data_IF_013211504697
#
_entry.id   IF_013211504697
#
_cell.length_a   1.000
_cell.length_b   1.000
_cell.length_c   1.000
_cell.angle_alpha   90.00
_cell.angle_beta   90.00
_cell.angle_gamma   90.00
#
_symmetry.space_group_name_H-M   'P 1'
#
loop_
_entity.id
_entity.type
_entity.pdbx_description
1 polymer ?
#
# COMPACT_ATOMS: atom_id res chain seq x y z
N UNK A 1 17.15 5.55 21.33
CA UNK A 1 16.33 4.25 21.39
C UNK A 1 16.14 4.02 20.06
N UNK A 2 16.68 3.23 19.25
CA UNK A 2 16.69 2.57 17.73
C UNK A 2 15.15 2.60 17.42
N UNK A 3 14.48 1.59 17.83
CA UNK A 3 12.82 1.53 17.74
C UNK A 3 12.47 3.14 17.50
N UNK A 4 11.65 3.76 16.72
CA UNK A 4 11.20 4.74 16.67
C UNK A 4 9.46 4.64 17.25
N UNK A 5 8.79 5.27 18.42
CA UNK A 5 7.11 5.32 18.42
C UNK A 5 6.72 6.59 17.65
N UNK A 6 5.65 5.95 17.24
CA UNK A 6 4.70 6.85 16.56
C UNK A 6 3.93 8.19 17.12
N UNK A 7 3.76 8.10 18.48
CA UNK A 7 3.22 8.40 19.41
C UNK A 7 4.43 9.93 19.62
N UNK A 8 5.45 9.39 19.38
CA UNK A 8 6.37 10.89 19.58
C UNK A 8 6.65 11.65 18.14
N UNK A 9 5.44 11.40 17.14
CA UNK A 9 6.05 12.29 16.36
C UNK A 9 4.72 13.39 16.00
N UNK A 10 5.58 14.60 15.35
CA UNK A 10 4.12 15.32 14.81
C UNK A 10 3.28 15.17 13.90
N UNK A 11 1.76 15.91 14.52
CA UNK A 11 0.73 15.48 13.90
C UNK A 11 1.21 15.76 12.31
N UNK A 12 1.83 16.46 11.80
CA UNK A 12 2.11 17.07 10.41
C UNK A 12 2.87 14.99 9.94
N UNK A 13 3.69 15.34 10.73
CA UNK A 13 4.80 13.96 9.60
C UNK A 13 3.74 12.56 9.88
N UNK A 14 2.86 12.63 10.59
CA UNK A 14 1.78 11.24 10.96
C UNK A 14 1.12 11.73 9.40
N UNK A 15 0.07 12.66 9.02
CA UNK A 15 -0.03 12.97 7.84
C UNK A 15 0.49 13.02 6.44
N UNK A 16 2.02 13.27 6.50
CA UNK A 16 2.83 13.08 5.50
C UNK A 16 2.82 11.84 5.60
N UNK A 17 3.54 10.98 6.33
CA UNK A 17 3.61 9.81 6.48
C UNK A 17 2.10 8.57 5.79
N UNK A 18 1.17 9.22 6.48
CA UNK A 18 -0.23 8.79 6.05
C UNK A 18 -0.29 8.41 4.25
N UNK A 19 -0.19 9.78 3.74
CA UNK A 19 0.09 10.33 2.89
C UNK A 19 0.89 9.46 1.61
N UNK A 20 2.17 9.44 1.80
CA UNK A 20 3.07 8.43 1.37
C UNK A 20 2.60 6.90 1.31
N UNK A 21 2.23 6.65 2.47
CA UNK A 21 2.19 5.49 2.49
C UNK A 21 1.17 4.53 1.56
N UNK A 22 -0.20 5.52 1.22
CA UNK A 22 -1.03 5.55 0.35
C UNK A 22 -0.32 5.35 -1.27
N UNK A 23 0.12 6.78 -1.21
CA UNK A 23 1.18 6.57 -2.69
C UNK A 23 2.31 5.70 -2.72
N UNK A 24 3.19 5.24 -1.50
CA UNK A 24 3.60 3.98 -2.15
C UNK A 24 3.15 2.55 -1.84
N UNK A 25 1.59 1.97 -1.35
CA UNK A 25 0.84 1.04 -2.15
C UNK A 25 0.53 1.29 -3.81
N UNK A 26 0.08 2.26 -4.28
CA UNK A 26 -0.26 2.31 -5.71
C UNK A 26 0.97 2.09 -6.26
N UNK A 27 2.50 2.18 -6.30
CA UNK A 27 3.88 2.33 -6.49
C UNK A 27 3.75 0.34 -6.47
N UNK A 28 3.49 -0.10 -5.88
CA UNK A 28 3.73 -1.42 -5.18
C UNK A 28 2.92 -2.26 -5.90
N UNK A 29 1.42 -2.11 -6.27
CA UNK A 29 0.44 -2.49 -7.08
C UNK A 29 0.86 -2.01 -8.18
N UNK A 30 1.28 -0.94 -9.20
CA UNK A 30 1.43 -0.77 -9.97
C UNK A 30 2.86 -1.32 -10.59
N UNK A 31 3.68 -1.54 -10.11
CA UNK A 31 4.96 -2.35 -10.08
C UNK A 31 4.68 -3.40 -10.09
N UNK A 32 3.96 -4.14 -9.68
CA UNK A 32 3.63 -5.47 -9.80
C UNK A 32 2.82 -6.01 -11.32
N UNK A 33 1.59 -5.15 -11.76
CA UNK A 33 0.72 -4.78 -12.56
C UNK A 33 2.27 -4.38 -14.00
N UNK A 34 2.41 -3.60 -13.80
CA UNK A 34 3.72 -3.27 -15.07
C UNK A 34 4.76 -4.56 -15.33
N UNK A 35 4.76 -4.71 -14.35
CA UNK A 35 5.60 -6.74 -14.52
C UNK A 35 5.39 -7.84 -15.24
N UNK A 36 3.97 -7.63 -14.77
CA UNK A 36 2.97 -8.84 -15.04
C UNK A 36 2.56 -8.71 -16.56
N UNK A 37 2.13 -7.30 -17.37
CA UNK A 37 2.10 -6.59 -18.39
C UNK A 37 3.25 -6.66 -18.98
N UNK A 38 4.23 -6.40 -18.67
CA UNK A 38 5.91 -6.68 -19.78
C UNK A 38 6.24 -7.98 -19.94
N UNK A 39 5.68 -9.03 -19.28
CA UNK A 39 5.49 -10.22 -19.14
C UNK A 39 4.54 -11.19 -19.80
N UNK A 40 3.39 -10.68 -19.40
CA UNK A 40 2.12 -11.74 -20.10
C UNK A 40 1.15 -10.89 -20.69
N UNK A 41 1.40 -9.66 -20.96
CA UNK A 41 0.56 -9.03 -21.50
C UNK A 41 -0.57 -8.29 -20.82
N UNK A 42 -1.33 -7.28 -21.13
CA UNK A 42 -2.39 -5.96 -20.68
C UNK A 42 -3.27 -6.91 -20.34
N UNK A 43 -4.22 -7.85 -21.27
CA UNK A 43 -5.00 -8.31 -20.84
C UNK A 43 -4.62 -9.43 -19.38
N UNK A 44 -3.87 -10.09 -19.35
CA UNK A 44 -3.49 -10.75 -18.34
C UNK A 44 -3.35 -9.99 -17.31
N UNK A 45 -2.23 -8.96 -17.12
CA UNK A 45 -2.20 -8.01 -15.81
C UNK A 45 -3.11 -7.50 -15.34
N UNK A 46 -4.47 -7.46 -16.74
CA UNK A 46 -6.27 -6.51 -16.07
C UNK A 46 -6.47 -7.99 -15.32
N UNK A 47 -6.50 -8.83 -15.79
CA UNK A 47 -7.24 -9.96 -15.34
C UNK A 47 -6.85 -10.35 -13.68
N UNK A 48 -5.17 -9.99 -14.04
CA UNK A 48 -5.25 -10.58 -12.15
C UNK A 48 -5.11 -9.59 -11.24
N UNK A 49 -5.21 -8.39 -11.52
CA UNK A 49 -5.49 -7.05 -11.13
C UNK A 49 -6.54 -7.03 -10.48
N UNK A 50 -7.90 -7.09 -11.58
CA UNK A 50 -8.81 -7.18 -10.99
C UNK A 50 -9.71 -8.03 -9.84
N UNK A 51 -8.99 -9.86 -10.06
CA UNK A 51 -8.97 -10.52 -8.41
C UNK A 51 -8.35 -10.21 -7.71
N UNK A 52 -7.33 -9.51 -7.12
CA UNK A 52 -6.21 -8.87 -6.76
C UNK A 52 -7.43 -8.18 -6.03
N UNK A 53 -8.23 -7.04 -6.55
CA UNK A 53 -8.58 -5.57 -6.53
C UNK A 53 -10.48 -6.35 -5.17
N UNK A 54 -10.59 -7.43 -6.26
CA UNK A 54 -12.37 -8.09 -6.12
C UNK A 54 -12.19 -8.64 -4.28
N UNK A 55 -10.70 -9.61 -4.06
CA UNK A 55 -10.53 -10.24 -2.66
C UNK A 55 -10.08 -8.82 -1.87
N UNK A 56 -9.41 -7.51 -2.37
CA UNK A 56 -9.11 -6.60 -1.29
C UNK A 56 -10.41 -6.06 -0.75
N UNK A 57 -10.98 -5.46 -1.81
CA UNK A 57 -12.09 -4.87 -1.49
C UNK A 57 -13.24 -5.04 0.01
N UNK A 58 -13.39 -5.64 -0.18
CA UNK A 58 -14.22 -6.32 1.46
C UNK A 58 -13.14 -6.21 2.41
N UNK A 59 -11.81 -6.70 2.13
CA UNK A 59 -10.91 -6.97 3.67
C UNK A 59 -10.63 -5.41 3.99
N UNK A 60 -10.25 -4.22 3.05
CA UNK A 60 -10.16 -3.02 3.35
C UNK A 60 -11.33 -2.23 4.00
N UNK A 61 -12.41 -2.81 3.26
CA UNK A 61 -13.65 -1.88 4.00
C UNK A 61 -13.90 -2.58 5.63
N UNK A 62 -13.45 -3.71 5.84
CA UNK A 62 -13.47 -3.94 7.13
C UNK A 62 -12.97 -3.71 8.08
N UNK A 63 -11.29 -3.36 7.80
CA UNK A 63 -10.40 -2.43 8.56
C UNK A 63 -10.52 -1.01 8.35
N UNK A 64 -11.24 -0.21 8.05
CA UNK A 64 -11.44 0.46 7.81
C UNK A 64 -12.60 1.16 9.05
N UNK A 65 -13.52 -0.20 8.43
CA UNK A 65 -14.79 -0.03 9.98
C UNK A 65 -14.26 -0.05 11.20
N UNK A 66 -13.06 -1.18 11.33
CA UNK A 66 -12.46 -1.01 12.87
C UNK A 66 -11.86 -0.22 13.11
N UNK A 67 -10.88 0.51 11.95
CA UNK A 67 -9.25 1.85 12.54
C UNK A 67 -10.69 3.05 12.79
N UNK A 68 -11.66 3.30 12.25
CA UNK A 68 -12.88 4.42 12.32
C UNK A 68 -13.62 4.32 13.57
N UNK A 69 -14.18 3.03 14.17
CA UNK A 69 -15.04 2.25 14.71
C UNK A 69 -16.20 2.79 13.88
N UNK A 70 -16.36 2.17 12.66
CA UNK A 70 -17.59 2.62 12.02
C UNK A 70 -18.61 1.02 12.45
N UNK A 71 -20.03 1.43 12.68
CA UNK A 71 -20.60 0.24 13.59
C UNK A 71 -22.30 0.11 12.54
N UNK A 72 -22.42 1.84 12.62
CA UNK A 72 -23.84 1.62 11.03
C UNK A 72 -22.62 1.99 9.48
N UNK A 73 -24.28 1.48 9.12
CA UNK A 73 -24.26 1.04 7.25
C UNK A 73 -24.59 2.47 7.07
N UNK A 74 -25.09 2.68 5.28
CA UNK A 74 -25.84 3.36 4.95
C UNK A 74 -24.70 4.13 3.98
N UNK A 75 -25.11 5.48 3.43
CA UNK A 75 -24.10 6.54 2.76
C UNK A 75 -23.50 7.37 3.56
N UNK A 76 -23.84 7.78 5.08
CA UNK A 76 -23.05 8.08 5.43
C UNK A 76 -21.59 7.70 6.08
N UNK A 77 -21.95 6.44 6.35
CA UNK A 77 -20.95 5.66 6.77
C UNK A 77 -19.61 4.99 5.34
N UNK A 78 -20.70 4.98 4.35
CA UNK A 78 -19.54 4.97 3.05
C UNK A 78 -19.02 6.17 2.54
N UNK A 79 -19.78 7.36 2.44
CA UNK A 79 -18.86 8.42 2.67
C UNK A 79 -17.71 8.68 3.43
N UNK A 80 -18.19 8.43 4.34
CA UNK A 80 -16.70 8.81 5.42
C UNK A 80 -15.84 7.42 5.36
N UNK A 81 -16.36 6.15 5.12
CA UNK A 81 -15.07 5.10 4.87
C UNK A 81 -14.34 5.56 2.99
N UNK A 82 -14.73 6.01 2.15
CA UNK A 82 -14.10 6.25 1.03
C UNK A 82 -13.07 7.49 1.01
N UNK A 83 -12.95 8.24 2.43
CA UNK A 83 -12.12 8.94 2.28
C UNK A 83 -10.70 8.28 2.61
N UNK A 84 -10.41 7.44 3.14
CA UNK A 84 -9.77 5.99 3.98
C UNK A 84 -9.50 4.99 3.16
N UNK A 85 -10.08 4.74 1.90
CA UNK A 85 -9.30 3.47 1.38
C UNK A 85 -7.60 4.19 0.70
N UNK A 86 -7.41 2.82 1.04
CA UNK A 86 -5.64 2.79 0.66
C UNK A 86 -5.04 4.03 -0.17
N UNK A 87 -5.53 3.83 -1.39
CA UNK A 87 -5.34 4.96 -2.19
C UNK A 87 -5.82 6.52 -2.63
N UNK A 88 -6.28 6.91 -1.91
CA UNK A 88 -7.44 8.16 -1.23
C UNK A 88 -6.83 9.11 -0.75
N UNK A 89 -5.64 9.15 0.21
CA UNK A 89 -5.28 9.98 0.91
C UNK A 89 -3.75 10.54 -0.12
N UNK A 90 -3.25 8.87 -1.28
CA UNK A 90 -2.50 10.16 -2.07
C UNK A 90 -2.94 10.73 -3.81
N UNK A 91 -4.12 10.58 -3.65
CA UNK A 91 -5.06 11.22 -4.64
C UNK A 91 -5.84 12.56 -4.57
N UNK A 92 -6.16 13.23 -5.77
CA UNK A 92 -7.43 14.32 -5.47
C UNK A 92 -8.67 13.60 -6.09
N UNK A 93 -9.59 13.74 -5.18
CA UNK A 93 -10.47 12.96 -5.29
C UNK A 93 -12.10 14.36 -4.35
N UNK A 94 -13.38 14.25 -5.20
CA UNK A 94 -14.51 14.95 -4.57
C UNK A 94 -15.60 13.85 -4.30
N UNK A 95 -17.21 15.04 -3.94
CA UNK A 95 -18.05 14.24 -3.41
C UNK A 95 -18.53 15.38 -4.02
N UNK A 96 -18.95 15.29 -5.73
CA UNK A 96 -20.15 16.28 -5.80
C UNK A 96 -21.53 15.93 -5.71
N UNK A 97 -21.80 15.02 -5.19
CA UNK A 97 -23.15 14.53 -4.49
C UNK A 97 -22.91 13.76 -3.14
N UNK A 98 -24.17 14.30 -2.50
CA UNK A 98 -24.01 13.56 -1.15
C UNK A 98 -25.44 13.63 -0.30
N UNK A 99 -26.34 12.84 -0.74
CA UNK A 99 -27.50 12.46 0.29
C UNK A 99 -27.45 11.57 1.13
N UNK A 100 -28.93 11.74 1.89
CA UNK A 100 -29.05 10.32 2.98
C UNK A 100 -29.13 9.17 2.41
N UNK A 101 -29.30 9.04 1.18
CA UNK A 101 -29.65 7.88 0.39
C UNK A 101 -28.99 7.48 -1.19
N UNK A 102 -28.03 8.63 -1.62
CA UNK A 102 -27.38 8.48 -2.51
C UNK A 102 -25.91 9.41 -2.35
N UNK A 103 -24.67 9.08 -2.84
CA UNK A 103 -23.29 9.44 -2.76
C UNK A 103 -23.23 9.58 -4.23
N UNK A 104 -22.25 10.46 -4.94
CA UNK A 104 -21.18 10.17 -5.96
C UNK A 104 -20.17 10.75 -5.78
N UNK A 105 -18.90 10.02 -5.95
CA UNK A 105 -17.68 9.71 -5.76
C UNK A 105 -16.72 10.20 -7.28
N UNK A 106 -16.01 11.06 -7.56
CA UNK A 106 -15.48 11.71 -8.50
C UNK A 106 -14.01 11.34 -7.96
N UNK A 107 -12.78 10.93 -9.01
CA UNK A 107 -11.46 10.98 -8.73
C UNK A 107 -11.01 11.87 -9.78
N UNK A 108 -10.55 12.83 -9.40
CA UNK A 108 -10.24 14.58 -10.47
C UNK A 108 -8.80 14.39 -10.44
N UNK A 109 -7.41 13.67 -9.57
CA UNK A 109 -5.94 13.31 -9.85
C UNK A 109 -5.75 12.11 -9.54
N UNK A 110 -5.63 11.15 -10.43
CA UNK A 110 -5.67 9.86 -11.11
C UNK A 110 -4.31 9.08 -11.04
N UNK A 111 -3.45 9.25 -10.04
CA UNK A 111 -1.72 8.90 -10.10
C UNK A 111 -1.43 7.85 -10.70
N UNK A 112 -2.42 6.87 -10.98
CA UNK A 112 -2.41 5.41 -12.18
C UNK A 112 -2.14 6.22 -13.72
N UNK A 113 -3.13 6.86 -13.70
CA UNK A 113 -3.58 7.39 -14.94
C UNK A 113 -1.99 8.48 -15.13
N UNK A 114 -1.78 9.34 -14.11
CA UNK A 114 -0.75 10.56 -14.72
C UNK A 114 0.39 9.54 -14.67
N UNK A 115 0.93 8.41 -14.05
CA UNK A 115 2.39 7.47 -14.25
C UNK A 115 2.11 6.92 -15.80
N UNK A 116 0.60 6.24 -16.29
CA UNK A 116 0.67 5.89 -17.67
C UNK A 116 0.84 6.83 -18.42
N UNK A 117 0.70 8.04 -18.55
CA UNK A 117 1.02 8.95 -19.39
C UNK A 117 2.56 9.50 -19.50
N UNK A 118 2.88 9.74 -18.29
CA UNK A 118 4.23 10.29 -18.21
C UNK A 118 5.16 8.97 -18.84
N UNK A 119 4.57 7.71 -19.30
CA UNK A 119 5.18 6.69 -19.52
C UNK A 119 5.40 6.54 -20.67
N UNK A 120 4.34 7.58 -21.31
CA UNK A 120 4.15 7.14 -22.86
C UNK A 120 3.27 5.89 -23.09
N UNK A 121 2.52 5.76 -22.24
CA UNK A 121 1.27 4.03 -22.01
C UNK A 121 0.04 5.06 -22.36
N UNK A 122 -0.64 4.30 -22.94
CA UNK A 122 -2.22 4.48 -23.17
C UNK A 122 -3.07 4.44 -21.58
N UNK A 123 -3.96 5.24 -21.87
CA UNK A 123 -4.64 5.03 -20.48
C UNK A 123 -5.11 3.51 -20.07
N UNK A 124 -5.15 3.33 -19.00
CA UNK A 124 -5.47 2.36 -18.24
C UNK A 124 -7.05 2.30 -18.46
N UNK A 125 -6.81 0.56 -18.68
CA UNK A 125 -8.70 0.75 -19.02
C UNK A 125 -9.45 -0.08 -17.62
N UNK A 126 -8.93 0.79 -16.44
CA UNK A 126 -9.40 0.68 -15.25
C UNK A 126 -10.72 0.28 -13.99
N UNK A 127 -11.90 0.42 -15.48
CA UNK A 127 -13.24 0.25 -14.93
C UNK A 127 -13.25 -0.82 -14.50
N UNK A 128 -13.01 -2.03 -14.75
CA UNK A 128 -13.47 -3.29 -14.48
C UNK A 128 -13.05 -3.57 -13.20
N UNK A 129 -11.60 -3.58 -12.96
CA UNK A 129 -10.85 -3.01 -11.42
C UNK A 129 -11.29 -2.05 -10.80
N UNK A 130 -12.00 -0.94 -10.87
CA UNK A 130 -12.81 -0.16 -10.18
C UNK A 130 -14.20 -0.88 -9.55
N UNK A 131 -14.54 -1.57 -10.77
CA UNK A 131 -16.18 -2.44 -10.00
C UNK A 131 -16.26 -3.66 -9.45
N UNK A 132 -14.77 -4.09 -9.74
CA UNK A 132 -14.06 -4.96 -8.66
C UNK A 132 -14.17 -4.79 -7.05
N UNK A 133 -13.04 -3.47 -7.40
CA UNK A 133 -12.52 -3.01 -6.02
C UNK A 133 -14.37 -2.67 -5.35
N UNK A 134 -15.15 -1.88 -5.88
CA UNK A 134 -15.90 -0.59 -5.14
C UNK A 134 -17.54 -2.07 -4.82
N UNK A 135 -17.47 -2.82 -5.25
CA UNK A 135 -18.63 -3.80 -4.88
C UNK A 135 -18.66 -4.61 -3.59
N UNK A 136 -17.73 -5.10 -3.85
CA UNK A 136 -17.57 -5.76 -2.56
C UNK A 136 -17.34 -4.67 -1.02
N UNK A 137 -16.75 -3.97 -1.26
CA UNK A 137 -16.02 -2.44 -0.60
C UNK A 137 -17.41 -2.42 -0.19
N UNK A 138 -18.31 -2.18 -0.95
CA UNK A 138 -19.65 -1.00 -0.90
C UNK A 138 -20.73 -1.89 0.06
N UNK A 139 -20.59 -3.24 -0.15
CA UNK A 139 -21.45 -4.36 0.27
C UNK A 139 -21.04 -4.63 1.22
N UNK A 140 -19.77 -4.54 2.08
CA UNK A 140 -19.58 -4.18 3.18
C UNK A 140 -19.25 -3.30 4.20
N UNK A 141 -19.75 -2.23 3.97
CA UNK A 141 -20.15 -1.06 4.41
C UNK A 141 -21.75 -1.30 4.81
N UNK A 142 -22.29 -1.64 4.14
CA UNK A 142 -24.28 -2.06 4.04
C UNK A 142 -24.27 -2.53 2.91
N UNK A 143 -25.27 -4.08 3.69
CA UNK A 143 -25.46 -4.83 1.68
C UNK A 143 -26.64 -4.14 1.30
N UNK A 144 -27.40 -2.77 1.63
CA UNK A 144 -28.54 -2.11 0.49
C UNK A 144 -27.73 -1.59 -0.29
N UNK A 145 -26.61 -1.56 -0.63
CA UNK A 145 -25.79 -0.53 -0.84
C UNK A 145 -25.47 -1.18 -2.62
N UNK A 146 -26.38 -0.04 -3.68
CA UNK A 146 -25.91 -0.21 -4.93
C UNK A 146 -24.95 0.66 -5.45
N UNK A 147 -23.84 0.39 -6.63
CA UNK A 147 -22.86 0.87 -6.92
C UNK A 147 -23.33 1.10 -8.68
N UNK A 148 -22.66 2.53 -8.69
CA UNK A 148 -22.60 2.63 -10.70
C UNK A 148 -21.63 3.10 -11.20
N UNK A 149 -20.85 2.84 -12.27
CA UNK A 149 -19.90 2.82 -12.31
C UNK A 149 -20.83 4.08 -13.68
N UNK A 150 -20.16 5.73 -13.40
CA UNK A 150 -20.75 6.81 -14.31
C UNK A 150 -20.01 7.27 -15.56
N UNK A 151 -18.49 7.24 -15.65
CA UNK A 151 -17.78 6.99 -16.29
C UNK A 151 -16.36 6.03 -15.35
N UNK A 152 -15.37 6.20 -16.17
CA UNK A 152 -13.99 5.28 -15.58
C UNK A 152 -13.11 4.52 -17.30
N UNK A 153 -12.15 5.17 -17.38
CA UNK A 153 -11.41 4.45 -18.54
C UNK A 153 -11.56 3.06 -19.09
N UNK A 154 -11.86 2.40 -19.94
CA UNK A 154 -11.65 2.99 -21.43
C UNK A 154 -13.06 4.03 -21.65
N UNK A 155 -14.13 4.22 -20.86
CA UNK A 155 -14.91 4.98 -21.03
C UNK A 155 -14.71 6.31 -21.40
N UNK A 156 -14.99 7.36 -22.33
CA UNK A 156 -14.89 8.65 -22.47
C UNK A 156 -15.33 8.99 -21.27
N UNK A 157 -14.76 10.24 -20.53
CA UNK A 157 -14.81 10.71 -19.11
C UNK A 157 -14.61 12.40 -19.36
N UNK A 158 -14.51 13.42 -18.81
CA UNK A 158 -14.38 14.56 -18.75
C UNK A 158 -12.83 14.81 -18.17
N UNK A 159 -12.39 16.04 -18.77
CA UNK A 159 -10.39 16.45 -18.80
C UNK A 159 -10.34 16.36 -17.39
N UNK A 160 -11.41 16.82 -16.22
CA UNK A 160 -11.38 16.81 -14.81
C UNK A 160 -11.95 15.78 -13.97
N UNK A 161 -11.95 14.75 -14.46
CA UNK A 161 -12.74 13.68 -13.91
C UNK A 161 -12.09 12.73 -14.47
N UNK A 162 -11.33 11.40 -13.90
CA UNK A 162 -11.07 10.47 -14.40
C UNK A 162 -11.75 9.20 -14.01
N UNK A 163 -12.56 9.44 -12.72
CA UNK A 163 -13.82 8.13 -12.85
C UNK A 163 -14.65 8.77 -11.81
N UNK A 164 -15.72 8.45 -11.98
CA UNK A 164 -17.18 8.57 -11.26
C UNK A 164 -17.89 7.39 -11.23
N UNK A 165 -17.78 7.70 -9.39
CA UNK A 165 -18.95 6.38 -9.11
C UNK A 165 -20.02 6.80 -8.45
N UNK A 166 -21.62 6.30 -8.61
CA UNK A 166 -22.91 6.75 -7.81
C UNK A 166 -22.92 5.50 -6.64
N UNK A 167 -23.30 5.82 -5.51
CA UNK A 167 -23.65 4.63 -4.76
C UNK A 167 -24.96 4.93 -4.17
N UNK A 168 -25.93 4.48 -4.40
CA UNK A 168 -27.41 4.24 -3.72
C UNK A 168 -27.64 3.36 -2.85
N UNK A 169 -28.92 3.34 -1.74
CA UNK A 169 -29.89 2.77 -0.83
C UNK A 169 -30.78 1.79 -2.33
N UNK A 170 -31.32 0.78 -2.18
CA UNK A 170 -32.21 -0.01 -2.41
C UNK A 170 -33.61 0.86 -1.93
N UNK A 171 -34.38 1.45 -3.24
CA UNK A 171 -35.94 1.83 -2.82
C UNK A 171 -35.62 2.97 -2.18
N UNK A 172 -36.37 3.72 -2.82
CA UNK A 172 -36.71 5.26 -3.08
C UNK A 172 -35.79 6.08 -3.21
N UNK A 173 -36.66 8.28 -3.89
CA UNK A 173 -35.90 8.70 -4.25
C UNK A 173 -35.39 9.80 -3.44
N UNK A 174 -33.99 9.97 -3.81
CA UNK A 174 -33.55 11.12 -2.70
C UNK A 174 -33.65 12.70 -3.08
N UNK A 175 -33.76 12.96 -1.82
CA UNK A 175 -33.26 14.57 -1.44
C UNK A 175 -32.01 14.90 -1.16
N UNK A 176 -31.48 15.79 -2.19
CA UNK A 176 -30.32 16.64 -2.47
C UNK A 176 -30.22 17.01 -0.78
N UNK A 177 -28.90 16.80 0.05
CA UNK A 177 -28.61 17.73 0.68
C UNK A 177 -27.18 17.99 0.24
N UNK A 178 -26.84 19.40 0.40
CA UNK A 178 -25.99 20.04 -0.14
C UNK A 178 -24.61 19.91 1.29
N UNK A 179 -23.61 18.99 0.87
CA UNK A 179 -22.77 18.42 1.94
C UNK A 179 -21.40 18.15 1.23
N UNK A 180 -20.26 18.50 1.19
CA UNK A 180 -19.34 17.92 1.35
C UNK A 180 -18.76 16.97 2.56
N UNK A 181 -18.77 15.79 1.97
CA UNK A 181 -18.10 14.66 2.46
C UNK A 181 -16.41 14.46 2.82
N UNK A 182 -15.90 15.38 1.48
CA UNK A 182 -14.36 15.13 1.87
C UNK A 182 -13.72 15.40 3.28
N UNK A 183 -12.71 15.16 3.70
CA UNK A 183 -12.07 15.18 5.15
C UNK A 183 -11.26 15.88 4.86
N UNK A 184 -10.56 16.89 5.37
CA UNK A 184 -8.85 17.22 5.83
C UNK A 184 -8.48 16.19 7.03
N UNK A 185 -7.29 15.74 6.90
CA UNK A 185 -6.79 14.61 7.70
C UNK A 185 -5.90 15.27 8.80
N UNK A 186 -5.60 16.76 8.79
CA UNK A 186 -5.44 17.19 9.80
C UNK A 186 -6.19 17.43 11.03
N UNK A 187 -7.82 17.27 10.35
CA UNK A 187 -8.77 17.26 11.57
C UNK A 187 -8.95 15.62 12.28
N UNK A 188 -7.95 14.70 11.88
CA UNK A 188 -8.10 13.60 12.73
C UNK A 188 -7.01 13.93 14.11
N UNK A 189 -7.30 12.85 14.90
CA UNK A 189 -6.62 12.92 16.38
C UNK A 189 -4.67 12.17 15.78
N UNK A 190 -3.99 11.89 16.53
CA UNK A 190 -2.70 11.44 16.55
C UNK A 190 -2.95 9.88 16.38
N UNK A 191 -3.72 9.35 17.47
CA UNK A 191 -4.12 7.99 17.74
C UNK A 191 -4.87 7.77 16.25
N UNK A 192 -6.28 8.17 15.68
CA UNK A 192 -6.67 7.71 14.81
C UNK A 192 -5.29 7.82 13.54
N UNK A 193 -4.67 8.73 13.36
CA UNK A 193 -3.61 8.59 12.47
C UNK A 193 -2.67 7.59 12.23
N UNK A 194 -1.90 7.29 13.91
CA UNK A 194 -1.50 6.26 13.87
C UNK A 194 -1.96 4.68 13.37
N UNK A 195 -3.44 4.50 14.16
CA UNK A 195 -4.43 3.45 13.78
C UNK A 195 -4.41 3.38 12.14
N UNK A 196 -4.34 4.22 11.06
CA UNK A 196 -4.60 4.37 9.80
C UNK A 196 -3.34 3.64 8.87
N UNK A 197 -2.15 4.73 9.92
CA UNK A 197 -0.70 3.84 9.27
C UNK A 197 -0.40 2.57 9.20
N UNK A 198 -1.22 1.74 10.76
CA UNK A 198 -0.32 0.81 10.91
C UNK A 198 -1.21 0.12 9.89
N UNK A 199 -2.51 0.19 9.35
CA UNK A 199 -3.79 -0.28 8.65
C UNK A 199 -3.34 -0.76 7.20
N UNK A 200 -2.65 0.39 6.75
CA UNK A 200 -2.16 0.69 5.53
C UNK A 200 -1.05 -0.22 5.77
N UNK A 201 0.11 -0.16 6.03
CA UNK A 201 1.11 -0.86 6.55
C UNK A 201 0.87 -2.51 6.46
N UNK A 202 -0.32 -3.19 6.93
CA UNK A 202 -1.31 -4.10 6.41
C UNK A 202 -1.77 -4.58 5.33
N UNK A 203 -2.39 -3.15 4.78
CA UNK A 203 -2.96 -3.08 3.35
C UNK A 203 -1.83 -3.75 2.67
N UNK A 204 -1.09 -2.71 2.50
CA UNK A 204 0.28 -3.31 1.06
C UNK A 204 0.56 -4.25 1.24
N UNK A 205 0.68 -5.41 2.34
CA UNK A 205 1.13 -6.76 2.42
C UNK A 205 0.32 -7.67 2.04
N UNK A 206 -1.28 -7.07 1.92
CA UNK A 206 -2.42 -7.94 1.61
C UNK A 206 -2.83 -7.82 -0.20
N UNK A 207 -2.34 -6.59 -0.42
CA UNK A 207 -2.04 -6.28 -2.07
C UNK A 207 -0.97 -7.06 -2.40
N UNK A 208 0.09 -7.31 -1.70
CA UNK A 208 1.46 -8.17 -2.57
C UNK A 208 1.17 -9.48 -2.49
N UNK A 209 0.79 -10.03 -1.33
CA UNK A 209 0.51 -11.18 -1.07
C UNK A 209 -0.81 -11.71 -1.94
N UNK A 210 -1.63 -11.12 -2.54
CA UNK A 210 -2.41 -11.32 -3.55
C UNK A 210 -2.03 -11.32 -4.97
N UNK A 211 -0.96 -10.57 -5.11
CA UNK A 211 -0.51 -10.33 -6.59
C UNK A 211 0.16 -11.82 -6.41
N UNK A 212 0.96 -11.73 -5.35
CA UNK A 212 2.06 -12.97 -5.84
C UNK A 212 0.90 -14.46 -5.98
N UNK A 213 0.03 -14.56 -4.75
CA UNK A 213 -0.65 -16.06 -5.03
C UNK A 213 -1.44 -16.10 -5.92
N UNK A 214 -2.20 -14.94 -6.91
CA UNK A 214 -2.55 -15.06 -8.18
C UNK A 214 -2.11 -15.58 -9.20
N UNK A 215 -0.53 -14.89 -9.22
CA UNK A 215 0.87 -15.24 -9.93
C UNK A 215 1.30 -16.62 -9.81
N UNK A 216 1.56 -17.12 -8.55
CA UNK A 216 1.69 -18.83 -7.77
C UNK A 216 0.44 -19.29 -8.32
N UNK A 217 -0.33 -19.53 -8.30
CA UNK A 217 -1.87 -20.24 -8.70
C UNK A 217 -1.95 -20.33 -10.26
N UNK A 218 -1.57 -19.30 -11.13
CA UNK A 218 -2.03 -19.27 -12.57
C UNK A 218 -0.84 -19.50 -13.28
N UNK A 219 0.63 -19.39 -12.80
CA UNK A 219 1.38 -20.08 -13.37
C UNK A 219 2.37 -21.27 -12.46
N UNK A 220 3.48 -20.48 -11.61
CA UNK A 220 4.52 -21.25 -10.59
C UNK A 220 4.83 -20.03 -9.51
N UNK A 221 5.68 -21.02 -8.48
CA UNK A 221 6.38 -19.85 -7.27
C UNK A 221 7.04 -19.32 -8.24
N UNK A 222 7.83 -20.08 -8.90
CA UNK A 222 9.57 -19.11 -9.69
C UNK A 222 9.02 -18.00 -10.17
N UNK A 223 8.13 -17.98 -10.97
CA UNK A 223 7.41 -16.81 -11.80
C UNK A 223 6.92 -15.68 -10.73
N UNK A 224 5.91 -16.28 -10.01
CA UNK A 224 5.87 -15.29 -9.20
C UNK A 224 7.36 -14.83 -7.96
N UNK A 225 7.77 -14.77 -7.75
CA UNK A 225 9.45 -15.00 -7.52
C UNK A 225 10.23 -13.91 -8.03
N UNK A 226 10.36 -14.20 -9.37
CA UNK A 226 11.17 -13.32 -10.04
C UNK A 226 10.45 -11.96 -10.31
N UNK A 227 8.68 -11.81 -10.40
CA UNK A 227 8.19 -10.26 -10.64
C UNK A 227 8.41 -9.79 -9.16
N UNK A 228 8.21 -10.59 -8.04
CA UNK A 228 8.26 -9.96 -6.54
C UNK A 228 9.91 -9.34 -6.26
N UNK A 229 10.77 -10.18 -7.25
CA UNK A 229 12.27 -9.26 -7.06
C UNK A 229 12.66 -8.00 -7.17
N UNK A 230 11.65 -8.08 -8.59
CA UNK A 230 11.69 -6.58 -9.71
C UNK A 230 10.56 -5.81 -9.71
N UNK A 231 9.62 -5.86 -8.21
CA UNK A 231 8.80 -5.09 -7.92
C UNK A 231 9.16 -4.95 -6.99
N UNK A 232 10.08 -5.25 -5.81
CA UNK A 232 10.90 -4.81 -4.05
C UNK A 232 11.88 -3.97 -4.88
N UNK A 233 12.95 -4.36 -5.98
CA UNK A 233 14.00 -4.11 -6.10
C UNK A 233 13.58 -2.61 -6.79
N UNK A 234 12.67 -1.92 -7.66
CA UNK A 234 12.16 -0.76 -7.72
C UNK A 234 11.67 -0.09 -7.06
N UNK A 235 10.96 -0.91 -6.22
CA UNK A 235 10.03 -0.25 -5.10
C UNK A 235 11.22 0.62 -3.70
N UNK A 236 12.10 -0.41 -3.82
CA UNK A 236 12.81 -0.15 -2.33
C UNK A 236 13.68 1.49 -2.56
N UNK A 237 13.93 1.66 -4.09
CA UNK A 237 14.54 2.92 -4.56
C UNK A 237 13.36 4.51 -3.99
N UNK A 238 12.23 3.95 -4.42
CA UNK A 238 10.98 4.64 -4.43
C UNK A 238 10.80 4.92 -2.97
N UNK A 239 11.21 4.27 -2.03
CA UNK A 239 10.37 3.88 -0.60
C UNK A 239 11.69 4.96 0.10
N UNK A 240 13.02 4.92 -0.21
CA UNK A 240 14.03 5.60 0.33
C UNK A 240 13.83 6.76 0.04
N UNK A 241 13.38 7.11 -1.29
CA UNK A 241 13.38 8.31 -1.19
C UNK A 241 12.39 8.82 -1.02
N UNK A 242 11.17 8.49 -0.90
CA UNK A 242 9.95 8.89 -0.27
C UNK A 242 10.31 9.79 1.78
N UNK A 243 10.96 8.23 1.96
CA UNK A 243 11.14 8.61 3.42
C UNK A 243 12.36 9.34 3.75
N UNK A 244 13.37 9.93 2.77
CA UNK A 244 14.41 10.81 2.91
C UNK A 244 13.31 12.59 2.86
N UNK A 245 12.50 12.70 2.08
CA UNK A 245 11.77 14.31 1.88
C UNK A 245 11.14 13.63 3.68
N UNK A 246 10.13 13.16 3.86
CA UNK A 246 8.88 12.98 5.09
C UNK A 246 9.77 12.74 6.51
N UNK A 247 11.10 12.48 6.29
CA UNK A 247 11.53 12.30 7.36
C UNK A 247 12.86 13.17 7.61
N UNK A 248 13.03 14.27 6.58
CA UNK A 248 13.62 14.74 6.69
C UNK A 248 15.55 14.33 7.07
N UNK A 249 15.54 13.14 6.04
CA UNK A 249 16.72 12.39 6.01
C UNK A 249 17.89 12.91 5.29
N UNK A 250 19.58 13.52 5.50
CA UNK A 250 20.00 14.39 4.83
C UNK A 250 20.99 12.85 3.74
N UNK A 251 21.27 13.81 2.93
CA UNK A 251 22.18 12.63 2.21
C UNK A 251 23.55 12.45 2.84
N UNK A 252 23.55 10.84 2.63
CA UNK A 252 24.96 10.43 3.19
C UNK A 252 25.32 10.38 5.14
N UNK A 253 23.83 10.20 5.55
CA UNK A 253 23.60 10.53 7.09
C UNK A 253 23.90 8.83 7.97
N UNK A 254 24.72 8.17 6.50
CA UNK A 254 25.49 6.69 6.72
C UNK A 254 24.23 6.00 7.85
N UNK A 255 24.84 5.05 8.83
CA UNK A 255 23.81 4.14 9.50
C UNK A 255 22.48 4.79 10.51
N UNK A 256 22.58 5.78 10.98
CA UNK A 256 22.14 6.54 11.89
C UNK A 256 20.88 7.10 10.72
N UNK A 257 21.18 7.45 9.48
CA UNK A 257 19.60 8.34 8.39
C UNK A 257 19.31 6.37 7.92
N UNK A 258 20.15 5.53 7.78
CA UNK A 258 19.48 4.11 7.57
C UNK A 258 18.65 3.65 8.69
N UNK A 259 18.84 3.39 9.74
CA UNK A 259 18.63 3.28 10.81
C UNK A 259 16.91 4.24 11.38
N UNK A 260 17.17 5.30 10.98
CA UNK A 260 15.91 6.11 11.12
C UNK A 260 15.30 5.68 9.91
N UNK A 261 15.42 5.23 8.78
CA UNK A 261 14.64 5.19 7.48
C UNK A 261 13.96 3.80 7.53
N UNK A 262 14.60 2.85 8.32
CA UNK A 262 14.05 1.70 8.60
C UNK A 262 12.78 1.22 9.99
N UNK A 263 12.67 2.47 10.64
CA UNK A 263 11.63 2.33 11.28
C UNK A 263 10.19 2.67 10.61
N UNK A 264 10.20 2.84 9.10
CA UNK A 264 9.56 3.38 8.42
C UNK A 264 9.11 3.04 7.41
N UNK A 265 9.77 1.60 6.51
CA UNK A 265 9.34 1.19 5.67
C UNK A 265 8.05 0.93 5.73
N UNK A 266 7.02 1.02 4.68
CA UNK A 266 5.50 0.92 4.46
C UNK A 266 5.35 -0.53 5.59
N UNK A 267 5.63 -1.37 5.64
CA UNK A 267 5.51 -2.71 6.03
C UNK A 267 5.86 -2.96 7.77
N UNK A 268 6.40 -1.68 8.08
CA UNK A 268 7.65 -2.10 9.23
C UNK A 268 5.94 -1.41 10.23
N UNK A 269 5.08 -0.61 10.19
CA UNK A 269 4.00 -0.25 11.55
C UNK A 269 2.98 -2.08 11.63
N UNK A 270 3.11 -2.50 10.63
CA UNK A 270 2.52 -3.88 10.48
C UNK A 270 3.37 -4.81 10.82
N UNK A 271 4.13 -4.88 11.65
CA UNK A 271 4.87 -5.55 12.07
C UNK A 271 5.71 -5.66 13.33
N UNK A 272 6.69 -6.59 13.74
CA UNK A 272 7.86 -6.37 14.83
C UNK A 272 9.08 -6.84 14.46
N UNK A 273 9.79 -5.85 15.02
CA UNK A 273 11.22 -6.12 14.53
C UNK A 273 12.25 -5.38 15.83
N UNK A 274 13.86 -5.53 15.61
CA UNK A 274 14.48 -5.05 16.55
C UNK A 274 15.94 -4.63 15.73
N UNK A 275 16.99 -3.92 16.43
CA UNK A 275 18.35 -4.15 16.48
C UNK A 275 18.50 -4.09 17.36
N UNK A 276 19.49 -5.32 17.24
CA UNK A 276 20.12 -6.00 18.13
C UNK A 276 21.62 -5.87 18.49
N UNK A 277 22.22 -4.79 17.39
CA UNK A 277 23.06 -4.48 17.23
C UNK A 277 23.56 -2.99 16.45
N UNK A 278 23.67 -1.76 17.19
CA UNK A 278 23.70 -0.60 16.24
C UNK A 278 25.68 -0.24 16.77
N UNK A 279 26.06 0.04 15.47
CA UNK A 279 27.23 1.17 15.58
C UNK A 279 27.28 2.51 15.40
N UNK A 280 28.62 3.02 14.69
CA UNK A 280 28.35 4.19 13.80
C UNK A 280 28.60 3.48 12.51
N UNK A 281 28.91 2.36 12.02
CA UNK A 281 29.90 1.89 10.93
C UNK A 281 28.52 0.59 11.05
N UNK A 282 27.79 0.22 11.81
CA UNK A 282 27.16 -1.32 11.19
C UNK A 282 25.69 -0.69 12.16
N UNK A 283 24.70 -1.69 11.71
CA UNK A 283 23.48 -1.89 11.92
C UNK A 283 22.94 -3.47 11.99
N UNK A 284 22.28 -4.54 12.36
CA UNK A 284 21.95 -5.77 12.73
C UNK A 284 20.07 -5.53 13.30
N UNK A 285 19.68 -5.73 12.01
CA UNK A 285 18.22 -5.24 11.55
C UNK A 285 17.40 -6.76 11.74
N UNK A 286 16.99 -7.12 12.66
CA UNK A 286 16.05 -8.26 12.67
C UNK A 286 14.68 -7.83 12.47
N UNK A 287 13.65 -9.06 11.38
CA UNK A 287 12.18 -9.23 11.75
C UNK A 287 12.12 -9.96 12.81
N UNK A 288 11.39 -9.94 13.12
CA UNK A 288 11.14 -11.00 14.26
C UNK A 288 9.55 -11.59 14.31
N UNK A 289 8.59 -10.70 14.07
CA UNK A 289 7.54 -11.00 13.34
C UNK A 289 6.77 -10.74 11.81
N UNK A 290 7.31 -11.71 11.06
CA UNK A 290 6.61 -11.75 9.51
C UNK A 290 5.76 -12.11 9.39
N UNK A 291 4.71 -11.17 9.24
CA UNK A 291 2.74 -11.30 8.41
C UNK A 291 3.00 -12.31 7.63
N UNK A 292 3.89 -11.93 6.47
CA UNK A 292 3.71 -12.85 5.00
C UNK A 292 3.94 -14.47 5.54
N UNK A 293 5.42 -14.86 6.26
CA UNK A 293 5.53 -15.72 6.62
C UNK A 293 4.42 -16.79 7.23
N UNK A 294 3.86 -16.16 8.23
CA UNK A 294 2.54 -16.88 9.08
C UNK A 294 1.65 -16.79 8.33
N UNK A 295 1.34 -16.00 7.56
CA UNK A 295 0.04 -16.09 6.31
C UNK A 295 0.01 -17.36 5.48
N UNK A 296 1.39 -17.83 5.04
CA UNK A 296 1.32 -19.24 4.17
C UNK A 296 1.74 -20.39 5.08
N UNK A 297 2.33 -20.23 6.34
CA UNK A 297 2.10 -21.19 7.34
C UNK A 297 0.49 -21.64 7.70
N UNK A 298 -0.06 -20.77 7.93
CA UNK A 298 -1.22 -21.14 8.14
C UNK A 298 -1.98 -21.46 7.15
N UNK A 299 -2.14 -20.83 5.66
CA UNK A 299 -2.59 -21.16 4.40
C UNK A 299 -1.99 -22.55 3.98
N UNK A 300 -0.91 -23.19 4.81
CA UNK A 300 -0.20 -24.74 4.75
C UNK A 300 -0.23 -24.54 3.05
N UNK A 301 1.08 -23.54 2.85
CA UNK A 301 1.80 -22.95 1.46
C UNK A 301 3.45 -23.66 2.02
N UNK A 302 3.71 -23.61 2.97
CA UNK A 302 5.46 -23.67 3.44
C UNK A 302 5.66 -22.13 3.93
N UNK A 303 7.06 -22.13 4.22
CA UNK A 303 7.90 -20.76 4.14
C UNK A 303 8.21 -20.84 2.67
N UNK A 304 7.78 -18.94 2.69
CA UNK A 304 8.40 -18.33 1.34
C UNK A 304 9.58 -17.99 1.15
N UNK A 305 10.47 -18.96 0.13
CA UNK A 305 11.89 -18.62 0.46
C UNK A 305 12.13 -17.26 -0.40
N UNK A 306 11.94 -16.44 0.57
CA UNK A 306 11.96 -14.98 0.70
C UNK A 306 13.36 -13.77 0.57
N UNK A 307 14.43 -14.66 0.84
CA UNK A 307 15.72 -14.22 0.47
C UNK A 307 16.07 -13.29 -0.50
N UNK A 308 15.70 -14.03 -1.88
CA UNK A 308 15.96 -12.94 -2.95
C UNK A 308 15.25 -11.59 -2.71
N UNK A 309 14.01 -11.85 -2.94
CA UNK A 309 13.21 -10.34 -2.50
C UNK A 309 13.63 -9.73 -1.53
N UNK A 310 14.29 -9.92 0.05
CA UNK A 310 14.74 -9.27 0.62
C UNK A 310 15.80 -8.45 0.40
N UNK A 311 17.23 -9.06 -0.42
CA UNK A 311 18.31 -8.71 -0.74
C UNK A 311 17.83 -7.74 -1.86
N UNK A 312 16.99 -7.75 -3.18
CA UNK A 312 16.76 -7.10 -3.72
C UNK A 312 16.37 -5.35 -3.18
N UNK A 313 15.45 -5.81 -2.06
CA UNK A 313 14.75 -4.37 -1.54
C UNK A 313 15.85 -3.71 -0.60
N UNK A 314 16.42 -4.31 0.13
CA UNK A 314 17.14 -4.07 1.54
C UNK A 314 18.48 -3.68 0.40
N UNK A 315 18.93 -3.95 -0.37
CA UNK A 315 20.22 -3.41 -1.35
C UNK A 315 19.76 -2.26 -1.71
N UNK A 316 18.47 -2.02 -2.71
CA UNK A 316 18.09 -0.53 -3.40
C UNK A 316 17.71 0.24 -2.64
N UNK A 317 17.56 -0.08 -1.62
CA UNK A 317 16.95 0.74 -0.05
C UNK A 317 17.96 1.20 0.67
N UNK A 318 19.25 0.30 0.74
CA UNK A 318 20.01 1.10 1.93
C UNK A 318 20.92 1.83 1.16
N UNK A 319 21.42 1.38 -0.43
CA UNK A 319 22.24 2.31 -1.87
C UNK A 319 21.67 3.61 -1.40
N UNK A 320 20.03 3.86 -1.60
CA UNK A 320 19.60 4.96 -2.11
C UNK A 320 19.72 5.76 -0.81
N UNK A 321 19.58 5.60 0.63
CA UNK A 321 19.65 6.19 1.30
C UNK A 321 20.92 6.43 1.78
N UNK A 322 21.79 6.11 1.33
CA UNK A 322 23.52 6.23 1.58
C UNK A 322 24.44 5.11 0.41
N UNK A 323 25.17 5.62 -0.56
CA UNK A 323 25.90 4.75 -1.56
C UNK A 323 26.90 3.98 -0.81
N UNK A 324 27.35 4.79 0.43
CA UNK A 324 28.01 3.82 1.14
C UNK A 324 27.70 2.49 1.74
N UNK A 325 26.78 2.78 2.56
CA UNK A 325 25.47 1.36 2.64
C UNK A 325 26.25 0.00 1.99
N UNK A 326 26.54 -0.86 2.58
CA UNK A 326 26.42 -2.65 1.49
C UNK A 326 25.74 -3.06 2.67
N UNK A 327 25.41 -4.25 2.28
CA UNK A 327 24.39 -5.07 3.18
C UNK A 327 24.51 -6.31 2.45
N UNK A 328 24.11 -7.60 3.64
CA UNK A 328 24.48 -9.07 3.81
C UNK A 328 23.15 -9.61 4.67
N UNK A 329 22.54 -10.55 3.62
CA UNK A 329 21.78 -11.49 4.54
C UNK A 329 22.25 -12.08 5.14
N UNK A 330 21.75 -12.48 6.93
CA UNK A 330 22.69 -13.41 7.73
C UNK A 330 21.85 -14.44 7.40
N UNK A 331 20.43 -14.57 7.81
CA UNK A 331 19.42 -15.51 8.08
C UNK A 331 18.07 -14.78 7.12
N UNK A 332 17.89 -15.74 6.28
CA UNK A 332 16.09 -15.64 5.75
C UNK A 332 15.70 -16.72 4.93
N UNK A 333 14.82 -17.13 5.24
CA UNK A 333 13.81 -18.28 4.04
C UNK A 333 14.38 -18.35 2.73
N UNK A 334 14.92 -19.11 2.14
CA UNK A 334 14.58 -20.93 2.93
C UNK A 334 15.91 -21.08 3.36
N UNK A 335 16.62 -20.33 4.19
CA UNK A 335 17.79 -20.90 5.06
C UNK A 335 17.29 -20.89 5.94
N UNK A 336 18.13 -22.08 6.82
CA UNK A 336 17.22 -22.74 8.58
C UNK A 336 17.34 -21.17 9.23
N UNK A 337 16.43 -20.90 9.79
CA UNK A 337 16.26 -19.40 10.99
C UNK A 337 16.04 -19.66 12.52
N UNK A 338 16.75 -19.18 13.44
CA UNK A 338 16.07 -19.04 14.69
C UNK A 338 14.62 -19.01 15.09
N UNK A 339 13.96 -19.65 15.90
CA UNK A 339 12.53 -19.83 15.99
C UNK A 339 11.57 -18.06 16.28
N UNK A 340 12.70 -17.18 16.63
CA UNK A 340 12.06 -16.12 17.20
C UNK A 340 12.40 -14.99 16.13
N UNK A 341 13.09 -15.54 14.70
CA UNK A 341 13.61 -14.65 13.74
C UNK A 341 13.69 -14.77 12.55
N UNK A 342 12.78 -14.49 11.88
CA UNK A 342 12.55 -14.85 10.24
C UNK A 342 13.42 -14.37 9.64
N UNK A 343 13.63 -12.88 9.72
CA UNK A 343 15.04 -12.57 9.01
C UNK A 343 16.28 -11.34 9.57
N UNK A 344 17.07 -12.11 9.06
CA UNK A 344 18.24 -11.06 9.48
C UNK A 344 19.33 -10.22 8.91
N UNK A 345 19.37 -8.78 8.85
CA UNK A 345 20.13 -8.01 7.95
C UNK A 345 21.26 -7.36 8.60
N UNK A 346 23.00 -7.09 7.91
CA UNK A 346 23.70 -6.78 8.66
C UNK A 346 23.82 -5.58 7.98
N UNK A 347 23.91 -4.22 7.84
CA UNK A 347 24.46 -2.90 7.06
C UNK A 347 25.29 -2.52 8.07
N UNK A 348 26.56 -2.02 6.31
CA UNK A 348 27.49 -1.99 6.77
C UNK A 348 27.90 -0.42 6.05
N UNK A 349 28.73 0.54 6.95
CA UNK A 349 29.01 1.82 6.34
C UNK A 349 30.66 1.36 6.28
N UNK A 350 30.42 1.80 4.40
CA UNK A 350 31.96 1.47 4.37
C UNK A 350 32.91 3.03 3.86
N UNK A 351 33.96 3.10 4.05
CA UNK A 351 35.12 4.24 4.12
C UNK A 351 35.32 4.31 2.35
N UNK A 352 35.09 5.51 1.43
CA UNK A 352 35.28 5.75 0.08
C UNK A 352 37.04 5.01 0.32
N UNK A 353 36.97 4.30 -0.15
CA UNK A 353 39.15 4.05 -0.97
C UNK A 353 39.29 4.95 -1.73
#
# INVERSE_FOLDING_TARGET
MAKIDLMGLPKKTLVDLLKTYSKNSMTVDGLWFVNVEEKFGLDTAIEIDTRVWERYGATEARRIKKALNITEGGIPALAKALNFQIWVPGMEYEFPEVTEKSLVFNVTDCTVQRARIRNNRPEFKCKPVGEALFAPFAKTIDPGLEMECLTCPPDEHPEDVWCSWKFRLKDEPATEIEGDAKIDYFDLSEGTLIELIKMYSKNVITIDGLWFINIEERFDLDTAIDIDIKVWERYGVTEARRLKRVLNIDEGGGISALVKALNFQIWVPGMDYEFPEITEKSVVFNVTDCTPQKARIRDKRGEFPCKPVGVALFKKFAETIDPRLNMKCLVCPPDSHPENVWCSWEFRLEEHI
#
